data_IF_208127739181
#
_entry.id   IF_208127739181
#
_cell.length_a   1.000
_cell.length_b   1.000
_cell.length_c   1.000
_cell.angle_alpha   90.00
_cell.angle_beta   90.00
_cell.angle_gamma   90.00
#
_symmetry.space_group_name_H-M   'P 1'
#
loop_
_entity.id
_entity.type
_entity.pdbx_description
1 polymer ?
#
# COMPACT_ATOMS: atom_id res chain seq x y z
N UNK A 1 -8.68 -13.86 12.67
CA UNK A 1 -9.90 -13.20 12.21
C UNK A 1 -10.55 -14.40 10.62
N UNK A 2 -11.48 -14.29 10.18
CA UNK A 2 -12.02 -14.51 9.38
C UNK A 2 -13.22 -13.68 8.51
N UNK A 3 -12.93 -13.67 7.57
CA UNK A 3 -14.21 -12.65 6.97
C UNK A 3 -15.02 -13.57 5.38
N UNK A 4 -16.24 -13.36 5.31
CA UNK A 4 -17.03 -13.64 4.30
C UNK A 4 -17.62 -12.85 4.02
N UNK A 5 -17.83 -12.43 2.85
CA UNK A 5 -18.48 -11.63 2.31
C UNK A 5 -20.17 -11.53 2.26
N UNK A 6 -20.92 -11.08 2.27
CA UNK A 6 -22.38 -10.76 2.39
C UNK A 6 -22.86 -11.65 0.77
N UNK A 7 -23.75 -12.38 1.00
CA UNK A 7 -24.08 -13.29 -0.11
C UNK A 7 -22.87 -14.33 -1.07
N UNK A 8 -21.83 -14.48 -0.14
CA UNK A 8 -20.61 -15.47 -0.13
C UNK A 8 -21.20 -16.60 0.30
N UNK A 9 -20.82 -17.77 -0.75
CA UNK A 9 -20.85 -19.48 -0.49
C UNK A 9 -19.68 -19.92 0.37
N UNK A 10 -18.61 -19.13 0.79
CA UNK A 10 -17.34 -19.45 1.14
C UNK A 10 -16.27 -18.04 1.72
N UNK A 11 -15.68 -18.40 2.56
CA UNK A 11 -15.06 -17.60 3.00
C UNK A 11 -13.98 -16.97 2.70
N UNK A 12 -14.06 -15.46 2.31
CA UNK A 12 -12.44 -15.39 1.32
C UNK A 12 -11.54 -15.03 2.40
N UNK A 13 -11.21 -15.39 3.42
CA UNK A 13 -10.04 -15.15 4.46
C UNK A 13 -10.37 -15.92 5.54
N UNK A 14 -9.94 -16.84 6.21
CA UNK A 14 -9.90 -17.85 6.99
C UNK A 14 -8.68 -18.14 7.61
N UNK A 15 -8.46 -17.64 9.15
CA UNK A 15 -7.55 -17.90 10.40
C UNK A 15 -6.58 -17.26 10.22
N UNK A 16 -6.80 -15.87 9.81
CA UNK A 16 -5.58 -14.79 9.72
C UNK A 16 -5.09 -14.54 10.95
N UNK A 17 -4.21 -14.56 11.52
CA UNK A 17 -3.39 -14.24 12.81
C UNK A 17 -1.76 -13.40 12.03
N UNK A 18 -1.51 -12.28 12.88
CA UNK A 18 -0.80 -11.86 12.85
C UNK A 18 -0.54 -10.69 13.88
N UNK A 19 1.05 -10.23 14.07
CA UNK A 19 0.97 -8.95 14.37
C UNK A 19 1.92 -7.85 14.00
N UNK A 20 1.36 -7.09 13.57
CA UNK A 20 2.07 -5.67 12.96
C UNK A 20 2.81 -4.54 13.83
N UNK A 21 3.94 -4.72 13.91
CA UNK A 21 4.75 -3.75 15.02
C UNK A 21 4.73 -2.29 14.52
N UNK A 22 5.13 -0.96 15.03
CA UNK A 22 4.43 0.53 14.45
C UNK A 22 6.24 0.39 14.13
N UNK A 23 6.22 1.07 12.64
CA UNK A 23 7.05 1.14 12.17
C UNK A 23 8.08 0.01 11.23
N UNK A 24 6.85 -0.98 11.38
CA UNK A 24 7.17 -2.42 10.43
C UNK A 24 6.89 -1.92 8.98
N UNK A 25 7.59 -2.40 7.97
CA UNK A 25 6.93 -2.50 6.81
C UNK A 25 7.00 -4.12 6.35
N UNK A 26 5.28 -3.94 5.96
CA UNK A 26 4.63 -5.53 5.65
C UNK A 26 4.16 -5.65 4.84
N UNK A 27 5.01 -6.94 4.43
CA UNK A 27 4.55 -7.44 2.70
C UNK A 27 3.61 -8.22 2.92
N UNK A 28 2.28 -8.26 1.94
CA UNK A 28 1.46 -9.06 1.98
C UNK A 28 1.55 -9.92 0.12
N UNK A 29 1.68 -11.04 0.14
CA UNK A 29 2.10 -12.13 -1.53
C UNK A 29 1.25 -13.10 -1.13
N UNK A 30 0.78 -13.46 -2.29
CA UNK A 30 -0.28 -14.84 -2.85
C UNK A 30 -0.35 -14.38 -4.23
N UNK A 31 -0.79 -15.30 -5.03
CA UNK A 31 -1.62 -15.51 -6.23
C UNK A 31 -2.94 -14.38 -6.54
N UNK A 32 -3.52 -14.38 -7.86
CA UNK A 32 -4.82 -13.63 -7.64
C UNK A 32 -5.78 -14.32 -7.39
N UNK A 33 -6.53 -13.45 -6.65
CA UNK A 33 -7.99 -14.56 -5.43
C UNK A 33 -7.80 -15.07 -4.32
N UNK A 34 -6.35 -14.59 -3.80
CA UNK A 34 -5.64 -15.26 -2.57
C UNK A 34 -6.19 -14.86 -1.60
N UNK A 35 -7.18 -13.48 -1.42
CA UNK A 35 -7.43 -12.54 -0.37
C UNK A 35 -6.51 -11.07 -0.04
N UNK A 36 -5.51 -11.31 -0.47
CA UNK A 36 -4.73 -9.99 -0.42
C UNK A 36 -5.49 -8.85 -0.16
N UNK A 37 -6.41 -8.11 -1.22
CA UNK A 37 -7.22 -6.82 -0.93
C UNK A 37 -8.19 -7.12 -0.17
N UNK A 38 -8.94 -8.29 0.21
CA UNK A 38 -9.81 -8.77 1.21
C UNK A 38 -8.95 -8.54 2.69
N UNK A 39 -7.96 -8.70 2.98
CA UNK A 39 -6.95 -8.60 3.72
C UNK A 39 -6.90 -7.02 4.44
N UNK A 40 -6.18 -6.36 3.00
CA UNK A 40 -5.84 -5.12 3.48
C UNK A 40 -7.20 -4.23 3.68
N UNK A 41 -8.60 -4.42 3.18
CA UNK A 41 -9.78 -3.85 3.90
C UNK A 41 -9.87 -3.61 4.68
N UNK A 42 -9.87 -4.97 6.00
CA UNK A 42 -10.25 -4.73 7.30
C UNK A 42 -9.76 -3.87 8.27
N UNK A 43 -8.31 -3.45 7.58
CA UNK A 43 -7.72 -2.55 8.29
C UNK A 43 -8.08 -0.83 8.31
N UNK A 44 -8.43 -0.31 7.37
CA UNK A 44 -9.44 0.54 7.26
C UNK A 44 -10.52 0.98 7.70
N UNK A 45 -11.72 -0.42 7.65
CA UNK A 45 -12.70 -1.11 8.40
C UNK A 45 -13.30 -0.41 6.73
N UNK A 46 -13.07 -1.12 5.89
CA UNK A 46 -14.04 -1.21 4.61
C UNK A 46 -15.11 -2.61 4.68
N UNK A 47 -14.67 -3.29 5.67
CA UNK A 47 -15.64 -4.36 6.02
C UNK A 47 -15.15 -4.95 7.09
N UNK A 48 -16.35 -5.61 8.14
CA UNK A 48 -15.83 -5.72 9.04
C UNK A 48 -15.66 -7.00 9.20
N UNK A 49 -14.41 -8.13 9.89
CA UNK A 49 -14.37 -9.43 10.17
C UNK A 49 -15.70 -10.04 10.74
N UNK A 50 -16.22 -11.21 10.15
CA UNK A 50 -17.10 -12.04 10.08
C UNK A 50 -16.79 -12.57 11.56
N UNK A 51 -15.31 -13.33 11.96
CA UNK A 51 -14.83 -13.71 13.05
C UNK A 51 -13.74 -13.15 13.38
N UNK A 52 -13.79 -12.83 14.72
CA UNK A 52 -12.34 -12.28 15.46
C UNK A 52 -12.58 -11.02 15.13
N UNK A 53 -10.80 -10.63 15.66
CA UNK A 53 -10.98 -8.88 15.90
C UNK A 53 -9.87 -8.72 14.59
N UNK A 54 -9.73 -7.24 14.53
CA UNK A 54 -8.67 -6.62 14.02
C UNK A 54 -8.64 -5.61 14.82
N UNK A 55 -7.40 -5.33 14.75
CA UNK A 55 -6.94 -4.38 15.80
C UNK A 55 -6.06 -3.45 15.82
N UNK A 56 -6.14 -1.89 15.83
CA UNK A 56 -4.81 -0.72 15.63
C UNK A 56 -4.62 -0.30 17.03
N UNK A 57 -3.58 -0.38 17.20
CA UNK A 57 -2.80 -0.03 18.66
C UNK A 57 -3.69 -0.71 19.35
N UNK A 58 -4.00 -1.79 19.89
CA UNK A 58 -4.13 -2.61 20.67
C UNK A 58 -6.32 -2.22 21.15
N UNK A 59 -6.65 -1.73 20.28
CA UNK A 59 -7.68 -1.74 20.17
C UNK A 59 -8.60 -1.66 19.16
N UNK A 60 -9.89 -2.61 19.21
CA UNK A 60 -10.44 -3.22 18.22
C UNK A 60 -11.13 -2.00 16.96
N UNK A 61 -10.60 -1.98 15.81
CA UNK A 61 -11.15 -0.98 14.89
C UNK A 61 -12.97 -1.12 14.95
N UNK A 62 -13.29 -1.83 15.38
CA UNK A 62 -15.00 -1.07 15.02
C UNK A 62 -15.16 -0.41 16.34
N UNK A 63 -14.49 -0.26 17.31
CA UNK A 63 -14.55 0.55 18.70
C UNK A 63 -13.89 2.14 18.20
N UNK A 64 -13.45 1.90 17.12
CA UNK A 64 -13.38 3.76 16.75
C UNK A 64 -14.30 4.17 15.92
N UNK A 65 -14.52 5.55 15.77
CA UNK A 65 -15.31 6.49 14.86
C UNK A 65 -14.59 6.24 13.50
N UNK A 66 -15.35 6.25 12.73
CA UNK A 66 -14.67 6.07 11.23
C UNK A 66 -13.93 6.98 10.98
N UNK A 67 -13.97 8.36 11.14
CA UNK A 67 -13.51 9.49 11.08
C UNK A 67 -11.89 9.13 11.68
N UNK A 68 -12.00 9.01 12.47
CA UNK A 68 -11.08 8.71 12.93
C UNK A 68 -9.75 7.86 13.10
N UNK A 69 -10.50 6.57 12.32
CA UNK A 69 -10.10 5.28 11.79
C UNK A 69 -9.12 5.29 10.78
N UNK A 70 -9.74 6.52 9.55
CA UNK A 70 -9.57 6.86 8.42
C UNK A 70 -8.76 8.01 8.08
N UNK A 71 -8.50 8.93 9.73
CA UNK A 71 -7.16 9.87 9.49
C UNK A 71 -5.94 9.09 10.28
N UNK A 72 -5.87 7.80 10.40
CA UNK A 72 -4.98 6.89 10.94
C UNK A 72 -4.55 6.25 9.72
N UNK A 73 -5.46 5.76 9.32
CA UNK A 73 -5.05 5.10 7.78
C UNK A 73 -5.39 5.37 6.57
N UNK A 74 -3.85 5.53 5.83
CA UNK A 74 -4.61 5.52 4.48
C UNK A 74 -3.87 4.64 3.32
N UNK A 75 -4.83 4.83 2.62
CA UNK A 75 -4.83 3.26 1.09
C UNK A 75 -4.60 4.34 -0.06
N UNK A 76 -3.54 3.82 -0.46
CA UNK A 76 -3.32 3.90 -2.05
C UNK A 76 -3.67 2.46 -2.74
N UNK A 77 -4.39 2.91 -3.58
CA UNK A 77 -5.41 1.48 -4.32
C UNK A 77 -4.47 1.53 -5.92
N UNK A 78 -4.20 0.43 -6.22
CA UNK A 78 -3.83 -0.58 -7.57
C UNK A 78 -3.70 0.76 -8.57
N UNK A 79 -5.23 1.12 -8.60
CA UNK A 79 -5.70 2.16 -9.71
C UNK A 79 -5.41 3.62 -9.69
N UNK A 80 -4.38 4.17 -9.14
CA UNK A 80 -4.33 5.35 -9.49
C UNK A 80 -5.51 6.65 -10.04
N UNK A 81 -6.58 6.90 -9.13
CA UNK A 81 -7.53 7.98 -9.43
C UNK A 81 -7.05 9.84 -8.87
N UNK A 82 -7.31 10.42 -9.70
CA UNK A 82 -7.08 11.75 -9.84
C UNK A 82 -8.24 12.37 -10.01
N UNK A 83 -8.23 14.09 -9.45
CA UNK A 83 -9.92 14.34 -9.59
C UNK A 83 -9.24 15.49 -10.76
N UNK A 84 -10.15 15.72 -11.28
CA UNK A 84 -9.94 17.51 -12.41
C UNK A 84 -9.84 18.37 -11.14
N UNK A 85 -8.89 19.51 -11.51
CA UNK A 85 -8.58 20.25 -10.42
C UNK A 85 -7.24 20.68 -10.41
N UNK A 86 -6.49 21.41 -9.83
CA UNK A 86 -4.87 21.26 -9.61
C UNK A 86 -3.66 20.06 -9.13
N UNK A 87 -2.50 20.39 -9.19
CA UNK A 87 -1.83 19.12 -8.24
C UNK A 87 -2.30 19.46 -6.90
N UNK A 88 -2.50 20.83 -6.15
CA UNK A 88 -2.39 21.27 -5.25
C UNK A 88 -4.15 20.62 -4.41
N UNK A 89 -4.97 20.87 -5.15
CA UNK A 89 -6.12 20.45 -5.36
C UNK A 89 -6.39 19.11 -4.49
N UNK A 90 -5.43 18.08 -5.23
CA UNK A 90 -5.33 16.32 -5.34
C UNK A 90 -4.95 16.26 -4.10
N UNK A 91 -3.80 17.23 -3.42
CA UNK A 91 -3.04 16.70 -2.41
C UNK A 91 -3.62 16.93 -1.35
N UNK A 92 -4.66 18.18 -1.39
CA UNK A 92 -5.48 18.48 -0.12
C UNK A 92 -6.72 17.39 0.01
N UNK A 93 -6.67 16.63 -0.84
CA UNK A 93 -7.96 15.42 0.26
C UNK A 93 -7.26 14.70 1.08
N UNK A 94 -5.86 15.03 0.93
CA UNK A 94 -5.30 13.93 2.18
C UNK A 94 -5.47 14.74 3.05
N UNK A 95 -4.76 15.86 3.28
CA UNK A 95 -5.58 17.53 4.31
C UNK A 95 -5.91 18.38 3.89
N UNK A 96 -6.82 18.91 4.42
CA UNK A 96 -7.74 20.46 3.96
C UNK A 96 -6.79 21.48 4.55
N UNK A 97 -6.03 20.92 5.53
CA UNK A 97 -5.44 21.90 6.08
C UNK A 97 -3.99 22.53 6.39
N UNK A 98 -3.15 21.41 5.28
CA UNK A 98 -2.01 21.00 5.01
C UNK A 98 -0.89 22.30 4.42
N UNK A 99 0.02 22.84 4.53
CA UNK A 99 0.91 23.98 4.40
C UNK A 99 1.53 23.24 3.18
N UNK A 100 2.00 24.28 2.21
CA UNK A 100 2.82 23.93 1.20
C UNK A 100 4.03 23.60 1.35
N UNK A 101 4.50 23.71 2.37
CA UNK A 101 5.87 22.52 3.09
C UNK A 101 5.11 21.32 3.03
N UNK A 102 4.21 20.94 3.86
CA UNK A 102 3.93 19.95 3.63
C UNK A 102 3.60 19.13 2.47
N UNK A 103 3.00 19.70 1.56
CA UNK A 103 2.47 19.01 0.27
C UNK A 103 4.01 18.39 -0.39
N UNK A 104 4.77 19.66 -0.59
CA UNK A 104 6.17 19.42 -0.70
C UNK A 104 7.12 18.46 -0.33
N UNK A 105 7.10 18.16 1.07
CA UNK A 105 7.36 17.11 1.79
C UNK A 105 7.19 15.89 1.22
N UNK A 106 5.66 15.71 1.41
CA UNK A 106 4.57 14.45 0.71
C UNK A 106 5.48 14.26 -0.83
N UNK A 107 5.64 15.17 -1.71
CA UNK A 107 5.70 14.78 -3.08
C UNK A 107 7.48 14.16 -2.78
N UNK A 108 8.24 14.65 -2.48
CA UNK A 108 9.57 14.61 -2.40
C UNK A 108 9.51 12.71 -1.65
N UNK A 109 8.82 12.54 -0.14
CA UNK A 109 8.47 11.47 -0.13
C UNK A 109 8.68 10.43 -1.43
N UNK A 110 7.27 10.57 -2.26
CA UNK A 110 6.44 9.95 -3.12
C UNK A 110 7.24 10.00 -4.32
N UNK A 111 8.70 10.62 -4.60
CA UNK A 111 9.53 10.96 -5.77
C UNK A 111 8.53 11.44 -6.85
N UNK A 112 7.87 12.50 -6.36
CA UNK A 112 7.10 13.22 -7.60
C UNK A 112 7.95 14.99 -7.53
N UNK A 113 8.39 15.02 -6.29
CA UNK A 113 8.87 16.60 -6.51
C UNK A 113 9.73 17.16 -7.56
N UNK A 114 10.20 15.98 -8.06
CA UNK A 114 11.14 16.98 -9.47
C UNK A 114 10.49 17.08 -10.54
N UNK A 115 9.02 16.22 -11.15
CA UNK A 115 8.43 16.43 -12.13
C UNK A 115 7.35 17.37 -11.87
N UNK A 116 6.52 18.03 -10.41
CA UNK A 116 6.23 18.66 -10.07
C UNK A 116 6.82 20.40 -10.34
N UNK A 117 7.71 20.39 -9.70
CA UNK A 117 8.29 21.70 -10.07
C UNK A 117 9.50 21.96 -11.41
N UNK A 118 9.02 20.60 -12.35
CA UNK A 118 9.96 20.73 -14.07
C UNK A 118 8.04 21.32 -14.90
N UNK A 119 6.89 21.68 -13.83
CA UNK A 119 5.42 22.23 -14.65
C UNK A 119 6.17 23.78 -14.65
N UNK A 120 5.31 24.03 -15.50
CA UNK A 120 4.81 25.83 -15.13
C UNK A 120 4.28 26.28 -13.82
N UNK A 121 3.20 25.66 -13.65
CA UNK A 121 2.73 25.97 -12.84
C UNK A 121 2.76 25.31 -11.17
N UNK A 122 3.83 24.19 -11.21
CA UNK A 122 4.11 23.34 -9.79
C UNK A 122 3.15 23.08 -9.24
N UNK A 123 2.76 23.35 -8.35
CA UNK A 123 1.49 22.76 -7.51
C UNK A 123 0.18 22.94 -7.69
N UNK A 124 0.12 23.95 -8.73
CA UNK A 124 -1.39 24.97 -9.41
C UNK A 124 -1.42 24.29 -10.41
N UNK A 125 -0.60 23.52 -11.28
CA UNK A 125 -0.44 22.39 -12.16
C UNK A 125 -1.55 22.09 -12.62
N UNK A 126 -3.11 22.43 -13.64
CA UNK A 126 -3.84 21.51 -14.01
C UNK A 126 -3.84 20.47 -14.04
N UNK A 127 -4.61 19.51 -13.56
CA UNK A 127 -5.08 18.20 -13.66
C UNK A 127 -6.54 17.77 -14.15
N UNK A 128 -6.17 16.88 -15.37
CA UNK A 128 -7.90 16.68 -16.02
C UNK A 128 -8.32 15.70 -15.36
N UNK A 129 -9.73 15.24 -15.37
CA UNK A 129 -10.16 14.21 -14.63
C UNK A 129 -10.03 12.88 -14.98
N UNK A 130 -9.52 12.34 -13.91
CA UNK A 130 -8.61 10.73 -13.89
C UNK A 130 -7.29 11.25 -14.40
N UNK A 131 -7.01 12.54 -14.33
CA UNK A 131 -5.49 12.52 -14.53
C UNK A 131 -4.85 12.19 -16.43
N UNK A 132 -5.40 12.76 -17.27
CA UNK A 132 -5.40 12.34 -18.46
C UNK A 132 -4.01 12.93 -18.94
N UNK A 133 -4.22 13.75 -18.31
CA UNK A 133 -2.66 14.83 -18.78
C UNK A 133 -0.79 14.38 -18.15
N UNK A 134 -1.61 13.30 -17.22
CA UNK A 134 -0.40 12.70 -16.34
C UNK A 134 -0.03 11.10 -16.85
N UNK A 135 1.42 11.04 -16.72
CA UNK A 135 1.84 9.47 -16.92
C UNK A 135 1.15 8.50 -15.84
N UNK A 136 1.04 7.01 -16.19
CA UNK A 136 0.63 6.05 -15.29
C UNK A 136 1.42 6.40 -13.45
N UNK A 137 3.06 6.45 -14.07
CA UNK A 137 3.96 6.35 -12.85
C UNK A 137 3.74 7.91 -12.24
N UNK A 138 3.45 8.88 -13.00
CA UNK A 138 3.03 10.52 -12.35
C UNK A 138 1.73 10.44 -11.65
N UNK A 139 0.87 9.51 -12.19
CA UNK A 139 -0.46 9.41 -11.06
C UNK A 139 -0.40 8.72 -9.86
N UNK A 140 0.64 7.66 -10.58
CA UNK A 140 0.71 6.64 -8.99
C UNK A 140 1.71 7.56 -7.75
N UNK A 141 2.69 8.35 -8.35
CA UNK A 141 3.39 9.16 -7.08
C UNK A 141 2.52 10.30 -6.50
N UNK A 142 1.62 11.01 -7.11
CA UNK A 142 0.38 11.68 -6.67
C UNK A 142 -0.57 11.33 -5.94
N UNK A 143 -0.64 9.88 -5.58
CA UNK A 143 -1.58 9.48 -5.15
C UNK A 143 -1.22 8.93 -3.91
N UNK A 144 -0.04 8.66 -3.90
CA UNK A 144 0.98 8.11 -2.81
C UNK A 144 1.49 9.53 -1.86
N UNK A 145 1.69 10.77 -2.63
CA UNK A 145 1.75 12.33 -2.08
C UNK A 145 0.32 12.12 -1.35
N UNK A 146 -0.71 12.24 -2.00
CA UNK A 146 -1.92 12.62 -1.23
C UNK A 146 -1.95 11.68 -0.07
N UNK A 147 -1.69 10.53 -0.13
CA UNK A 147 -1.77 9.78 1.22
C UNK A 147 -0.93 10.20 2.41
N UNK A 148 0.32 10.80 1.93
CA UNK A 148 1.08 10.19 3.03
C UNK A 148 1.04 12.45 3.54
N UNK A 149 0.36 13.38 2.39
CA UNK A 149 -0.38 14.48 3.45
C UNK A 149 -0.85 15.02 4.51
N UNK A 150 -1.79 13.46 4.89
CA UNK A 150 -2.53 13.22 6.09
C UNK A 150 -2.08 12.86 6.81
N UNK A 151 -0.84 12.44 7.06
CA UNK A 151 0.70 12.05 7.91
C UNK A 151 -0.22 10.55 8.65
N UNK A 152 -0.55 9.52 7.93
CA UNK A 152 -0.86 8.86 8.67
C UNK A 152 0.08 8.12 9.37
N UNK A 153 -0.70 7.20 10.76
CA UNK A 153 -0.10 6.01 11.09
C UNK A 153 0.19 5.02 10.61
N UNK A 154 -0.55 4.09 9.69
CA UNK A 154 -0.18 3.15 8.98
C UNK A 154 -0.80 3.67 7.51
N UNK A 155 0.25 3.33 6.45
CA UNK A 155 -0.25 3.46 5.14
C UNK A 155 -0.13 1.93 4.13
N UNK A 156 -1.32 2.00 3.27
CA UNK A 156 -1.27 0.55 2.37
C UNK A 156 -1.30 0.78 1.04
N UNK A 157 -0.10 0.04 0.46
CA UNK A 157 0.06 0.12 -0.89
C UNK A 157 -0.50 -0.50 -1.72
N UNK A 158 -1.34 -0.88 -2.07
CA UNK A 158 -2.05 -2.35 -2.79
C UNK A 158 -1.50 -2.20 -4.25
N UNK A 159 -0.80 -3.13 -4.35
CA UNK A 159 -0.13 -3.39 -5.77
C UNK A 159 0.05 -2.06 -7.01
N UNK A 160 0.45 -0.66 -5.61
CA UNK A 160 0.91 0.73 -6.13
C UNK A 160 1.95 1.07 -6.97
N UNK A 161 2.88 -0.35 -6.47
CA UNK A 161 4.05 -0.23 -7.41
C UNK A 161 4.42 -0.57 -8.58
N UNK A 162 3.31 -1.24 -9.19
CA UNK A 162 3.30 -2.20 -10.65
C UNK A 162 3.48 -0.83 -11.35
N UNK A 163 2.79 0.22 -11.69
CA UNK A 163 3.24 1.26 -12.04
C UNK A 163 3.99 2.23 -12.22
N UNK A 164 4.98 1.69 -11.49
CA UNK A 164 6.43 2.71 -11.20
C UNK A 164 7.95 1.58 -11.92
N UNK A 165 8.79 2.34 -12.62
CA UNK A 165 9.80 1.65 -12.43
C UNK A 165 10.78 1.31 -11.48
N UNK A 166 11.54 0.29 -11.83
CA UNK A 166 12.15 -0.43 -10.19
C UNK A 166 12.90 0.89 -9.47
N UNK A 167 14.08 2.10 -10.18
CA UNK A 167 14.77 2.91 -10.12
C UNK A 167 13.82 3.97 -8.54
N UNK A 168 12.82 4.20 -9.24
CA UNK A 168 11.50 4.84 -8.53
C UNK A 168 10.83 4.21 -7.40
N UNK A 169 10.27 2.63 -7.64
CA UNK A 169 9.83 2.09 -6.26
C UNK A 169 10.98 1.71 -5.34
N UNK A 170 11.93 1.65 -5.46
CA UNK A 170 13.36 1.79 -4.81
C UNK A 170 13.84 2.48 -4.04
N UNK A 171 13.54 3.79 -4.66
CA UNK A 171 13.75 5.27 -3.85
C UNK A 171 12.66 5.75 -3.29
N UNK A 172 11.14 5.16 -3.58
CA UNK A 172 10.22 5.78 -2.76
C UNK A 172 9.78 4.75 -1.32
N UNK A 173 10.06 3.38 -1.73
CA UNK A 173 10.14 2.44 0.01
C UNK A 173 11.74 2.74 0.94
N UNK A 174 12.54 3.13 0.05
CA UNK A 174 14.04 3.66 0.87
C UNK A 174 13.66 5.32 1.70
N UNK A 175 12.59 6.28 0.97
CA UNK A 175 11.89 7.19 1.75
C UNK A 175 11.41 7.12 2.82
N UNK A 176 10.07 5.72 2.66
CA UNK A 176 9.65 5.34 3.28
C UNK A 176 9.99 5.30 4.48
N UNK A 177 10.73 4.27 4.68
CA UNK A 177 11.30 3.60 5.52
C UNK A 177 12.52 5.05 6.17
N UNK A 178 13.17 6.01 5.99
CA UNK A 178 13.53 7.06 6.62
C UNK A 178 12.91 8.32 6.77
N UNK A 179 11.30 8.03 6.56
CA UNK A 179 10.65 8.78 7.51
C UNK A 179 10.26 9.04 9.06
N UNK A 180 10.39 10.67 9.61
CA UNK A 180 10.95 10.30 10.97
C UNK A 180 9.04 9.80 11.09
N UNK A 181 9.24 9.27 12.51
CA UNK A 181 8.15 8.61 13.08
C UNK A 181 7.76 6.79 13.06
N UNK A 182 6.87 6.37 13.49
CA UNK A 182 6.65 4.87 13.49
C UNK A 182 5.31 4.80 12.33
N UNK A 183 5.70 5.36 11.13
CA UNK A 183 4.80 4.65 10.16
C UNK A 183 4.80 3.51 10.16
N UNK A 184 3.61 2.95 10.27
CA UNK A 184 3.58 0.79 9.68
C UNK A 184 3.32 1.15 8.28
N UNK A 185 3.97 -0.06 7.31
CA UNK A 185 3.66 0.23 5.71
C UNK A 185 3.08 -1.17 5.53
N UNK A 186 2.53 -1.35 4.54
CA UNK A 186 1.31 -2.31 4.41
C UNK A 186 1.58 -2.24 2.54
N UNK A 187 3.06 -3.29 2.12
CA UNK A 187 2.94 -3.15 1.04
C UNK A 187 2.47 -4.39 0.01
N UNK A 188 1.47 -4.34 -0.69
CA UNK A 188 0.85 -5.39 -0.97
C UNK A 188 1.39 -5.80 -2.91
N UNK A 189 1.55 -6.75 -3.29
CA UNK A 189 2.74 -6.94 -4.55
C UNK A 189 2.01 -8.24 -4.89
N UNK A 190 2.55 -8.81 -6.19
CA UNK A 190 2.35 -9.94 -7.11
C UNK A 190 3.98 -10.19 -6.59
N UNK A 191 4.86 -8.77 -6.89
CA UNK A 191 6.44 -9.18 -7.28
C UNK A 191 7.12 -9.73 -5.47
N UNK A 192 7.77 -10.50 -5.80
CA UNK A 192 8.42 -10.89 -4.57
C UNK A 192 9.64 -9.98 -4.22
N UNK A 193 10.48 -9.44 -5.28
CA UNK A 193 11.49 -8.40 -5.38
C UNK A 193 10.97 -7.15 -5.00
N UNK A 194 9.70 -7.16 -4.66
CA UNK A 194 9.10 -5.64 -3.79
C UNK A 194 9.20 -5.90 -2.63
N UNK A 195 9.22 -6.86 -1.96
CA UNK A 195 8.96 -7.29 -0.65
C UNK A 195 10.21 -7.45 0.19
N UNK A 196 11.08 -7.77 -0.22
CA UNK A 196 12.25 -8.99 -0.33
C UNK A 196 12.93 -8.11 1.31
N UNK A 197 12.79 -6.53 1.28
CA UNK A 197 13.39 -5.71 2.64
C UNK A 197 12.06 -5.53 3.27
N UNK A 198 11.05 -6.14 3.80
CA UNK A 198 9.67 -5.95 4.36
C UNK A 198 9.95 -6.75 5.84
N UNK A 199 10.04 -5.99 6.78
CA UNK A 199 10.60 -6.65 8.28
C UNK A 199 9.34 -8.23 8.36
N UNK A 200 8.65 -8.36 7.87
CA UNK A 200 7.59 -9.41 8.00
C UNK A 200 6.47 -9.38 6.45
N UNK A 201 6.65 -10.91 5.95
CA UNK A 201 5.81 -11.36 4.89
C UNK A 201 4.91 -11.71 5.26
N UNK A 202 3.42 -11.71 4.96
CA UNK A 202 2.39 -12.58 5.08
C UNK A 202 2.00 -13.18 3.67
N UNK A 203 2.11 -14.29 3.54
CA UNK A 203 2.00 -15.35 2.23
C UNK A 203 0.49 -15.80 2.29
N UNK A 204 -0.22 -15.26 1.58
CA UNK A 204 -1.86 -15.82 1.24
C UNK A 204 -1.96 -16.57 0.00
N UNK A 205 -2.78 -17.83 0.54
CA UNK A 205 -2.84 -18.75 -0.43
C UNK A 205 -4.35 -19.17 -0.01
N UNK A 206 -5.51 -18.63 -1.10
CA UNK A 206 -6.83 -19.71 -1.12
C UNK A 206 -7.79 -18.92 0.29
N UNK A 207 -7.22 -17.50 0.46
CA UNK A 207 -7.55 -16.93 1.60
C UNK A 207 -7.14 -17.76 2.82
N UNK A 208 -5.97 -18.33 3.25
CA UNK A 208 -5.17 -18.88 4.08
C UNK A 208 -4.04 -18.12 4.29
N UNK A 209 -3.07 -17.88 5.58
CA UNK A 209 -2.05 -17.30 5.69
C UNK A 209 -0.98 -18.47 6.04
N UNK A 210 -0.36 -19.08 5.08
CA UNK A 210 0.29 -20.27 4.26
C UNK A 210 1.64 -19.57 4.83
N UNK A 211 2.14 -18.18 4.84
CA UNK A 211 3.58 -18.29 5.75
C UNK A 211 3.33 -16.91 6.19
N UNK A 212 4.52 -16.66 7.17
CA UNK A 212 5.20 -15.30 7.78
C UNK A 212 5.80 -15.36 8.58
N UNK A 213 7.04 -14.80 8.01
CA UNK A 213 8.49 -14.40 8.11
C UNK A 213 9.20 -13.41 7.33
N UNK A 214 10.16 -13.27 7.46
CA UNK A 214 11.14 -12.69 6.21
C UNK A 214 11.42 -13.05 5.11
N UNK A 215 12.04 -12.66 4.09
CA UNK A 215 12.39 -13.20 2.76
C UNK A 215 12.95 -14.62 2.77
N UNK A 216 14.55 -14.73 3.48
CA UNK A 216 15.12 -15.25 3.41
C UNK A 216 14.58 -16.70 4.50
N UNK A 217 13.80 -16.48 5.49
CA UNK A 217 13.10 -17.55 6.30
C UNK A 217 11.86 -18.09 5.09
N UNK A 218 11.26 -17.22 4.57
CA UNK A 218 10.23 -17.95 3.47
C UNK A 218 10.76 -18.93 2.32
N UNK A 219 11.70 -18.12 2.04
CA UNK A 219 12.72 -18.99 0.79
C UNK A 219 13.04 -20.55 1.23
N UNK A 220 13.29 -20.94 2.37
CA UNK A 220 13.30 -22.34 3.35
C UNK A 220 12.04 -22.57 3.41
N UNK A 221 11.40 -22.05 4.24
CA UNK A 221 9.97 -22.57 5.09
C UNK A 221 9.31 -22.75 4.41
N UNK A 222 8.49 -22.13 3.48
CA UNK A 222 7.34 -21.90 2.69
C UNK A 222 7.37 -21.88 1.38
N UNK A 223 6.93 -23.17 0.68
CA UNK A 223 6.90 -23.98 -0.52
C UNK A 223 5.93 -23.05 -1.78
N UNK A 224 4.83 -21.96 -1.43
CA UNK A 224 4.10 -21.41 -2.15
C UNK A 224 4.67 -20.02 -2.37
N UNK A 225 5.89 -19.56 -1.32
CA UNK A 225 6.62 -18.37 -1.43
C UNK A 225 7.56 -18.70 -2.43
N UNK A 226 8.06 -19.67 -2.03
CA UNK A 226 9.08 -19.91 -3.32
C UNK A 226 8.95 -20.34 -4.48
N UNK A 227 7.88 -20.88 -4.82
CA UNK A 227 7.08 -20.98 -5.80
C UNK A 227 6.94 -19.76 -6.70
N UNK A 228 6.59 -18.88 -6.30
CA UNK A 228 5.76 -16.98 -6.42
C UNK A 228 7.82 -16.75 -6.59
N UNK A 229 8.81 -16.79 -5.83
CA UNK A 229 9.75 -16.20 -6.09
C UNK A 229 10.46 -16.98 -7.27
N UNK A 230 10.16 -17.92 -7.52
CA UNK A 230 11.07 -18.79 -8.62
C UNK A 230 10.74 -18.11 -9.87
N UNK A 231 9.63 -18.59 -9.98
CA UNK A 231 8.25 -18.12 -11.35
C UNK A 231 8.56 -16.87 -11.78
N UNK A 232 9.40 -15.73 -11.00
CA UNK A 232 9.83 -14.48 -11.77
C UNK A 232 10.88 -14.06 -11.96
N UNK A 233 12.08 -15.10 -11.21
CA UNK A 233 13.27 -15.30 -11.83
C UNK A 233 13.66 -16.15 -13.14
N UNK A 234 12.92 -16.77 -13.37
CA UNK A 234 13.16 -18.14 -14.60
C UNK A 234 12.43 -17.29 -15.36
N UNK A 235 11.60 -16.59 -15.54
CA UNK A 235 11.18 -15.79 -16.72
C UNK A 235 11.95 -14.65 -17.21
N UNK A 236 13.29 -13.80 -16.38
CA UNK A 236 14.10 -13.09 -16.75
C UNK A 236 15.15 -13.33 -17.38
N UNK A 237 15.68 -14.88 -17.29
CA UNK A 237 16.85 -15.41 -18.06
C UNK A 237 16.54 -15.79 -19.38
N UNK A 238 14.91 -16.21 -19.42
CA UNK A 238 14.56 -16.63 -20.70
C UNK A 238 14.11 -15.31 -22.04
N UNK A 239 14.71 -14.13 -21.93
CA UNK A 239 14.48 -12.51 -22.41
C UNK A 239 15.78 -12.25 -22.71
N UNK A 240 17.43 -13.16 -22.53
CA UNK A 240 18.66 -12.29 -22.47
C UNK A 240 19.08 -12.72 -23.95
#
# INVERSE_FOLDING_TARGET
MSLTYKGAGAPSLSDINFTAKRGQTIGVIGGTGSGKSSLISLIPRFYDATEGSVEIMGRPVRQYPRVDLRGKVAVVMQKAQLFGGTIRSNLLWGSQNASDADLWAALETAQAAEFVKAKPLGLDEPVEQGGRNLSGGQKQRLTIARALVGKPDILILDDSASALDYATDAALRKALAALPGDLTVFIVSQRAASLQHADQIIVLDDGRMVGLGRHAELLESCPVYKEIYESQFKKGDAQK
#
